data_IF_069261110901
#
_entry.id   IF_069261110901
#
_cell.length_a   1.000
_cell.length_b   1.000
_cell.length_c   1.000
_cell.angle_alpha   90.00
_cell.angle_beta   90.00
_cell.angle_gamma   90.00
#
_symmetry.space_group_name_H-M   'P 1'
#
loop_
_entity.id
_entity.type
_entity.pdbx_description
1 polymer ?
#
# COMPACT_ATOMS: atom_id res chain seq x y z
N UNK A 1 64.45 20.14 23.05
CA UNK A 1 65.15 18.45 22.58
C UNK A 1 64.49 18.35 21.27
N UNK A 2 65.22 18.33 20.47
CA UNK A 2 64.03 17.60 19.01
C UNK A 2 64.39 16.53 19.02
N UNK A 3 63.44 15.91 18.25
CA UNK A 3 63.77 14.48 17.54
C UNK A 3 63.13 14.46 16.29
N UNK A 4 63.80 14.97 15.02
CA UNK A 4 63.25 14.24 13.72
C UNK A 4 63.40 12.92 13.56
N UNK A 5 62.44 11.93 12.83
CA UNK A 5 63.39 10.79 12.34
C UNK A 5 62.32 10.63 11.12
N UNK A 6 62.95 10.75 9.56
CA UNK A 6 62.17 10.35 8.56
C UNK A 6 61.13 9.27 8.28
N UNK A 7 60.30 9.61 7.49
CA UNK A 7 60.02 9.00 5.96
C UNK A 7 60.50 7.80 5.65
N UNK A 8 59.89 7.22 5.33
CA UNK A 8 60.16 6.34 3.65
C UNK A 8 59.01 6.36 3.27
N UNK A 9 58.79 5.90 1.65
CA UNK A 9 57.87 6.10 0.74
C UNK A 9 58.01 5.08 -0.54
N UNK A 10 56.47 4.18 -0.96
CA UNK A 10 56.51 3.31 -1.60
C UNK A 10 54.86 3.26 -1.71
N UNK A 11 53.99 3.43 -2.47
CA UNK A 11 54.83 3.28 -4.21
C UNK A 11 53.73 3.08 -5.49
N UNK A 12 53.17 3.51 -6.31
CA UNK A 12 52.03 3.49 -7.23
C UNK A 12 51.20 1.94 -7.29
N UNK A 13 50.04 2.15 -7.65
CA UNK A 13 49.48 1.04 -8.23
C UNK A 13 48.22 1.33 -8.96
N UNK A 14 47.94 1.24 -10.04
CA UNK A 14 47.40 2.07 -11.38
C UNK A 14 46.67 0.96 -12.31
N UNK A 15 45.48 0.39 -12.28
CA UNK A 15 44.74 0.29 -13.43
C UNK A 15 44.22 -1.67 -12.65
N UNK A 16 42.89 -1.91 -12.74
CA UNK A 16 42.14 -2.31 -13.95
C UNK A 16 40.41 -2.13 -13.34
N UNK A 17 39.63 -1.95 -14.96
CA UNK A 17 38.42 -2.38 -14.87
C UNK A 17 38.86 -4.61 -15.48
N UNK A 18 38.17 -5.42 -15.23
CA UNK A 18 37.71 -6.09 -15.90
C UNK A 18 36.41 -6.90 -15.53
N UNK A 19 35.74 -7.44 -16.55
CA UNK A 19 34.13 -7.86 -16.62
C UNK A 19 34.12 -9.24 -15.73
N UNK A 20 32.62 -9.37 -15.16
CA UNK A 20 32.43 -10.51 -15.19
C UNK A 20 30.96 -11.14 -16.57
N UNK A 21 31.90 -10.84 -17.45
CA UNK A 21 31.20 -11.01 -18.81
C UNK A 21 30.79 -13.08 -18.76
N UNK A 22 29.77 -13.84 -18.23
CA UNK A 22 29.64 -14.97 -18.21
C UNK A 22 28.63 -15.44 -19.60
N UNK A 23 29.10 -15.50 -20.87
CA UNK A 23 28.60 -16.00 -22.14
C UNK A 23 27.87 -17.37 -22.35
N UNK A 24 26.20 -17.37 -22.83
CA UNK A 24 26.10 -18.49 -22.98
C UNK A 24 25.19 -18.29 -25.16
N UNK A 25 25.74 -17.84 -26.30
CA UNK A 25 25.69 -17.99 -27.16
C UNK A 25 25.32 -19.79 -27.31
N UNK A 26 24.08 -20.07 -28.11
CA UNK A 26 23.35 -19.55 -29.22
C UNK A 26 21.88 -19.85 -29.33
N UNK A 27 21.37 -20.13 -30.89
CA UNK A 27 21.48 -19.17 -32.29
C UNK A 27 20.56 -18.61 -32.61
N UNK A 28 21.08 -17.66 -33.23
CA UNK A 28 20.00 -16.35 -33.99
C UNK A 28 18.87 -17.49 -35.33
N UNK A 29 17.97 -17.30 -35.75
CA UNK A 29 16.92 -16.60 -36.62
C UNK A 29 15.75 -16.13 -36.20
N UNK A 30 14.75 -15.66 -36.83
CA UNK A 30 14.93 -14.13 -37.82
C UNK A 30 13.89 -13.18 -37.41
N UNK A 31 13.98 -12.01 -38.28
CA UNK A 31 12.55 -11.21 -38.07
C UNK A 31 12.71 -10.29 -39.86
N UNK A 32 11.53 -10.26 -40.00
CA UNK A 32 10.84 -9.35 -40.93
C UNK A 32 9.57 -10.04 -41.89
N UNK A 33 9.17 -9.77 -42.44
CA UNK A 33 8.32 -8.23 -42.45
C UNK A 33 6.44 -8.37 -41.89
N UNK A 34 6.38 -7.12 -42.33
CA UNK A 34 4.75 -6.39 -42.26
C UNK A 34 4.33 -6.77 -43.59
N UNK A 35 2.49 -7.17 -44.26
CA UNK A 35 2.10 -5.81 -44.72
C UNK A 35 0.23 -6.74 -44.41
N UNK A 36 -0.66 -5.57 -44.62
CA UNK A 36 -1.78 -5.79 -44.84
C UNK A 36 -3.10 -6.84 -44.51
N UNK A 37 -3.91 -6.58 -44.05
CA UNK A 37 -5.35 -5.63 -44.19
C UNK A 37 -5.73 -6.05 -45.50
N UNK A 38 -7.15 -7.19 -45.21
CA UNK A 38 -8.26 -7.02 -46.09
C UNK A 38 -9.61 -7.23 -44.86
N UNK A 39 -11.23 -6.74 -45.18
CA UNK A 39 -11.96 -6.62 -44.91
C UNK A 39 -12.93 -7.14 -45.87
N UNK A 40 -14.23 -7.97 -44.73
CA UNK A 40 -15.28 -8.69 -45.24
C UNK A 40 -15.99 -8.49 -44.19
N UNK A 41 -17.35 -8.79 -45.06
CA UNK A 41 -18.80 -8.56 -43.93
C UNK A 41 -19.90 -9.53 -44.22
N UNK A 42 -20.54 -9.95 -43.56
CA UNK A 42 -21.87 -10.48 -43.49
C UNK A 42 -22.08 -10.39 -41.73
N UNK A 43 -23.35 -9.99 -41.16
CA UNK A 43 -24.82 -10.56 -41.89
C UNK A 43 -25.51 -11.77 -41.37
N UNK A 44 -26.77 -12.08 -40.85
CA UNK A 44 -27.09 -11.28 -39.76
C UNK A 44 -27.23 -12.42 -38.44
N UNK A 45 -28.37 -13.18 -38.11
CA UNK A 45 -30.01 -12.88 -38.05
C UNK A 45 -30.38 -12.35 -37.04
N UNK A 46 -31.98 -11.83 -36.38
CA UNK A 46 -32.57 -11.78 -35.74
C UNK A 46 -33.46 -12.74 -35.15
N UNK A 47 -34.10 -12.81 -33.73
CA UNK A 47 -34.92 -13.82 -33.46
C UNK A 47 -35.48 -13.09 -31.85
N UNK A 48 -36.73 -13.13 -31.54
CA UNK A 48 -37.51 -12.35 -30.75
C UNK A 48 -37.77 -13.11 -29.16
N UNK A 49 -37.26 -13.11 -27.93
CA UNK A 49 -37.37 -13.64 -27.15
C UNK A 49 -37.67 -13.19 -25.84
N UNK A 50 -38.89 -12.28 -25.31
CA UNK A 50 -40.43 -12.66 -24.46
C UNK A 50 -39.84 -12.16 -22.70
N UNK A 51 -40.19 -11.03 -22.51
CA UNK A 51 -40.13 -10.81 -20.60
C UNK A 51 -41.21 -11.79 -19.88
N UNK A 52 -40.38 -12.08 -18.95
CA UNK A 52 -41.18 -12.45 -17.78
C UNK A 52 -41.04 -11.75 -15.92
N UNK A 53 -42.02 -10.79 -15.57
CA UNK A 53 -41.88 -10.15 -14.75
C UNK A 53 -42.62 -10.98 -13.27
N UNK A 54 -41.58 -11.23 -12.15
CA UNK A 54 -42.17 -11.98 -11.09
C UNK A 54 -42.19 -11.00 -9.78
N UNK A 55 -43.41 -11.24 -8.87
CA UNK A 55 -43.89 -10.40 -8.03
C UNK A 55 -42.69 -10.63 -6.47
N UNK A 56 -43.24 -9.75 -6.17
CA UNK A 56 -42.77 -9.17 -4.41
C UNK A 56 -43.50 -10.34 -3.31
N UNK A 57 -43.54 -10.33 -2.14
CA UNK A 57 -43.96 -11.13 -1.20
C UNK A 57 -42.82 -10.41 0.06
N UNK A 58 -44.12 -9.48 0.81
CA UNK A 58 -44.01 -9.94 2.14
C UNK A 58 -43.26 -10.99 2.97
N UNK A 59 -42.61 -10.35 4.25
CA UNK A 59 -42.24 -11.36 4.75
C UNK A 59 -41.61 -10.76 6.46
N UNK A 60 -42.67 -10.36 7.23
CA UNK A 60 -42.65 -10.28 8.54
C UNK A 60 -41.34 -11.03 8.93
N UNK A 61 -40.34 -10.35 9.53
CA UNK A 61 -39.30 -10.94 10.38
C UNK A 61 -39.19 -9.66 11.63
N UNK A 62 -39.55 -10.40 13.12
CA UNK A 62 -39.26 -9.75 14.11
C UNK A 62 -37.64 -9.84 14.34
N UNK A 63 -37.51 -8.49 14.57
CA UNK A 63 -35.70 -8.50 14.87
C UNK A 63 -35.75 -9.09 16.24
N UNK A 64 -34.65 -10.09 16.15
CA UNK A 64 -33.86 -10.83 17.70
C UNK A 64 -32.51 -10.79 17.10
N UNK A 65 -32.08 -9.47 17.24
CA UNK A 65 -30.57 -9.48 17.34
C UNK A 65 -29.43 -10.27 18.19
N UNK A 66 -29.15 -11.58 17.24
CA UNK A 66 -27.97 -12.04 18.28
C UNK A 66 -26.66 -11.70 17.37
N UNK A 67 -25.97 -11.34 18.28
CA UNK A 67 -24.58 -10.40 17.60
C UNK A 67 -23.76 -11.71 17.05
N UNK A 68 -24.17 -12.49 15.87
CA UNK A 68 -23.23 -13.27 15.06
C UNK A 68 -22.12 -12.23 14.35
N UNK A 69 -20.96 -11.85 14.52
CA UNK A 69 -19.89 -11.02 13.55
C UNK A 69 -19.71 -12.27 12.68
N UNK A 70 -20.25 -11.88 11.29
CA UNK A 70 -19.94 -12.28 10.25
C UNK A 70 -17.68 -12.48 10.22
N UNK A 71 -17.29 -13.69 9.67
CA UNK A 71 -16.40 -13.75 9.39
C UNK A 71 -15.89 -13.18 8.45
N UNK A 72 -16.86 -12.49 7.59
CA UNK A 72 -16.40 -11.23 6.48
C UNK A 72 -16.17 -10.13 6.61
N UNK A 73 -15.05 -9.32 6.18
CA UNK A 73 -14.98 -7.83 6.12
C UNK A 73 -15.77 -7.10 6.26
N UNK A 74 -16.49 -6.67 7.56
CA UNK A 74 -17.60 -5.66 7.25
C UNK A 74 -16.86 -4.46 6.90
N UNK A 75 -17.25 -3.38 6.10
CA UNK A 75 -16.66 -2.15 5.99
C UNK A 75 -16.97 -0.67 7.09
N UNK A 76 -18.03 -0.78 7.80
CA UNK A 76 -18.56 -0.05 8.97
C UNK A 76 -18.66 -0.54 10.00
N UNK A 77 -17.25 -1.02 10.34
CA UNK A 77 -17.05 -2.06 11.38
C UNK A 77 -16.50 -0.81 12.50
N UNK A 78 -17.00 -0.71 13.90
CA UNK A 78 -15.79 0.14 14.68
C UNK A 78 -14.23 0.15 14.65
N UNK A 79 -13.80 -0.84 14.35
CA UNK A 79 -12.83 -1.20 14.63
C UNK A 79 -11.80 0.24 13.14
N UNK A 80 -12.36 0.21 12.18
CA UNK A 80 -12.22 1.32 11.28
C UNK A 80 -13.10 2.79 11.04
N UNK A 81 -13.52 2.71 12.10
CA UNK A 81 -13.89 4.59 12.49
C UNK A 81 -12.82 5.40 12.46
N UNK A 82 -13.39 6.65 11.66
CA UNK A 82 -12.26 8.07 11.81
C UNK A 82 -11.32 7.93 13.08
N UNK A 83 -10.19 8.30 13.07
CA UNK A 83 -9.59 8.58 14.71
C UNK A 83 -10.01 10.03 15.49
N UNK A 84 -10.42 9.94 16.14
CA UNK A 84 -10.71 11.11 17.08
C UNK A 84 -9.73 12.09 17.48
N UNK A 85 -10.00 12.96 18.05
CA UNK A 85 -8.92 14.06 18.27
C UNK A 85 -7.98 13.50 19.78
N UNK A 86 -9.29 13.11 20.44
CA UNK A 86 -8.35 12.78 21.66
C UNK A 86 -7.95 11.23 21.86
N UNK A 87 -7.81 10.24 20.78
CA UNK A 87 -7.35 8.93 21.17
C UNK A 87 -6.06 9.28 21.08
N UNK A 88 -5.52 9.13 22.23
CA UNK A 88 -4.04 8.56 22.70
C UNK A 88 -3.34 7.71 21.82
N UNK A 89 -3.59 6.97 21.51
CA UNK A 89 -2.88 5.70 21.60
C UNK A 89 -1.23 5.95 20.54
N UNK A 90 -0.29 5.15 20.95
CA UNK A 90 0.73 5.20 20.72
C UNK A 90 1.07 3.73 20.32
N UNK A 91 1.50 3.09 18.87
CA UNK A 91 1.59 1.58 19.25
C UNK A 91 3.42 1.48 19.48
N UNK A 92 3.61 0.25 20.15
CA UNK A 92 4.96 0.18 21.15
C UNK A 92 5.78 0.25 19.76
N UNK A 93 6.91 0.04 19.95
CA UNK A 93 8.08 0.03 18.89
C UNK A 93 8.42 -1.86 19.07
N UNK A 94 8.60 -2.15 17.55
CA UNK A 94 9.17 -3.27 17.17
C UNK A 94 10.12 -3.71 15.76
N UNK A 95 10.34 -4.49 15.56
CA UNK A 95 11.55 -5.17 14.38
C UNK A 95 10.36 -5.21 13.37
N UNK A 96 9.07 -5.33 13.03
CA UNK A 96 8.50 -5.60 12.58
C UNK A 96 7.90 -4.93 11.63
N UNK A 97 8.54 -4.44 10.63
CA UNK A 97 8.40 -3.65 9.50
C UNK A 97 7.99 -1.87 9.89
N UNK A 98 7.75 -1.06 9.34
CA UNK A 98 8.07 0.42 9.43
C UNK A 98 7.04 1.21 9.91
N UNK A 99 5.64 0.66 10.03
CA UNK A 99 4.54 1.34 9.56
C UNK A 99 4.14 2.09 11.31
N UNK A 100 5.06 1.25 12.54
CA UNK A 100 4.68 2.04 13.79
C UNK A 100 5.05 3.42 13.72
N UNK A 101 6.12 3.90 13.16
CA UNK A 101 7.02 5.24 12.68
C UNK A 101 6.09 6.12 12.36
N UNK A 102 5.53 6.30 11.60
CA UNK A 102 4.30 6.80 11.17
C UNK A 102 2.90 7.25 11.57
N UNK A 103 2.74 6.42 12.65
CA UNK A 103 1.50 6.25 13.23
C UNK A 103 1.03 7.49 14.31
N UNK A 104 1.88 8.43 14.60
CA UNK A 104 1.48 9.58 14.62
C UNK A 104 1.06 10.70 13.53
N UNK A 105 0.26 10.06 12.42
CA UNK A 105 -0.22 10.79 11.24
C UNK A 105 -0.71 9.27 9.98
N UNK A 106 -2.18 9.12 10.94
CA UNK A 106 -2.86 8.12 9.98
C UNK A 106 -3.01 8.49 8.54
N UNK A 107 -2.73 9.49 7.93
CA UNK A 107 -2.93 9.51 6.46
C UNK A 107 -1.18 8.79 5.74
N UNK A 108 -0.51 9.06 6.36
CA UNK A 108 0.87 8.57 6.07
C UNK A 108 1.12 6.97 6.15
N UNK A 109 0.06 6.86 7.01
CA UNK A 109 -0.04 5.41 7.33
C UNK A 109 -1.17 4.26 5.97
N UNK A 110 -2.14 4.72 5.66
CA UNK A 110 -2.76 4.57 4.46
C UNK A 110 -2.07 4.90 3.33
N UNK A 111 -1.13 5.90 2.83
CA UNK A 111 -0.74 6.15 2.06
C UNK A 111 0.61 4.91 2.16
N UNK A 112 1.39 4.40 3.14
CA UNK A 112 2.35 3.68 3.26
C UNK A 112 1.46 2.25 2.47
N UNK A 113 0.38 1.98 3.04
CA UNK A 113 -0.41 0.75 2.40
C UNK A 113 -1.06 0.95 1.44
N UNK A 114 -0.89 1.84 0.99
CA UNK A 114 -1.30 2.19 -0.36
C UNK A 114 -0.30 1.55 -1.61
N UNK A 115 1.15 1.97 -0.67
CA UNK A 115 2.54 1.50 -1.69
C UNK A 115 2.53 0.51 -1.96
N UNK A 116 2.72 -0.31 -0.59
CA UNK A 116 2.83 -1.71 -0.23
C UNK A 116 2.57 -2.58 -1.44
N UNK A 117 1.38 -2.24 -1.72
CA UNK A 117 0.57 -3.68 -2.62
C UNK A 117 1.13 -4.28 -3.57
N UNK A 118 1.45 -5.48 -3.57
CA UNK A 118 2.79 -6.27 -4.11
C UNK A 118 4.08 -5.27 -4.12
N UNK A 119 4.34 -4.81 -3.24
CA UNK A 119 5.88 -4.42 -3.27
C UNK A 119 6.54 -4.86 -1.59
N UNK A 120 7.81 -5.46 -1.68
CA UNK A 120 8.32 -5.65 -0.66
C UNK A 120 9.19 -4.58 0.21
N UNK A 121 8.54 -4.95 1.44
CA UNK A 121 8.80 -3.51 2.66
C UNK A 121 10.13 -2.40 2.63
N UNK A 122 11.13 -3.16 2.62
CA UNK A 122 12.21 -2.49 2.39
C UNK A 122 13.08 -1.62 1.57
N UNK A 123 12.16 -2.15 0.80
CA UNK A 123 12.17 -1.09 -0.57
C UNK A 123 11.21 0.41 -0.65
N UNK A 124 10.19 -0.01 -0.12
CA UNK A 124 9.23 1.03 0.07
C UNK A 124 9.43 2.18 1.37
N UNK A 125 10.41 1.42 2.52
CA UNK A 125 11.02 2.59 3.20
C UNK A 125 11.94 3.87 3.29
N UNK A 126 12.71 3.31 2.03
CA UNK A 126 13.86 4.70 1.78
C UNK A 126 12.53 5.38 1.16
N UNK A 127 12.20 4.62 -0.41
CA UNK A 127 10.81 5.47 -1.22
C UNK A 127 10.05 6.62 0.17
N UNK A 128 9.43 5.76 0.89
CA UNK A 128 8.47 6.46 1.67
C UNK A 128 8.55 8.12 2.19
N UNK A 129 10.02 8.03 2.70
CA UNK A 129 10.62 9.48 3.30
C UNK A 129 11.58 9.88 2.17
N UNK A 130 11.59 9.87 0.58
CA UNK A 130 11.73 11.09 -0.28
C UNK A 130 10.07 10.91 -0.38
N UNK A 131 9.15 10.18 -0.64
CA UNK A 131 7.66 11.04 -0.79
C UNK A 131 6.86 11.71 0.02
N UNK A 132 7.28 11.48 1.43
CA UNK A 132 7.33 12.45 2.67
C UNK A 132 7.82 13.50 2.87
N UNK A 133 9.49 13.90 1.96
CA UNK A 133 10.00 14.73 2.19
C UNK A 133 9.02 15.92 0.79
N UNK A 134 8.38 15.51 -0.18
CA UNK A 134 8.12 15.66 -1.71
C UNK A 134 6.37 16.38 -1.00
N UNK A 135 5.64 15.76 -0.16
CA UNK A 135 4.49 15.71 -0.19
C UNK A 135 4.60 14.92 2.05
N UNK A 136 4.36 16.67 2.94
CA UNK A 136 4.85 16.30 4.31
C UNK A 136 3.51 16.00 4.59
N UNK A 137 2.21 16.20 4.20
CA UNK A 137 1.56 15.94 4.34
C UNK A 137 -0.28 15.52 3.79
N UNK A 138 -1.16 15.60 3.84
CA UNK A 138 -2.39 15.46 3.21
C UNK A 138 -2.69 16.55 2.21
N UNK A 139 -2.73 17.66 2.61
CA UNK A 139 -3.01 19.16 1.61
C UNK A 139 -1.71 19.01 0.73
N UNK A 140 -0.63 19.25 0.61
CA UNK A 140 0.85 18.95 0.08
C UNK A 140 0.35 17.96 -1.15
N UNK A 141 0.08 17.38 -0.95
CA UNK A 141 -0.16 15.58 -2.07
C UNK A 141 -1.46 15.97 -2.45
N UNK A 142 -2.13 17.22 -2.63
CA UNK A 142 -3.32 16.70 -3.47
C UNK A 142 -2.94 18.69 -4.17
N UNK A 143 -1.63 19.54 -4.06
CA UNK A 143 -0.91 20.38 -4.87
C UNK A 143 0.25 19.72 -5.74
N UNK A 144 1.17 18.63 -5.48
CA UNK A 144 1.66 18.39 -5.82
C UNK A 144 1.53 17.43 -7.44
N UNK A 145 2.40 18.06 -8.29
CA UNK A 145 1.81 17.41 -9.46
C UNK A 145 1.83 15.81 -9.76
N UNK A 146 1.29 15.23 -10.29
CA UNK A 146 1.05 13.41 -9.98
C UNK A 146 2.55 13.18 -10.92
N UNK A 147 3.21 13.62 -11.75
CA UNK A 147 4.02 13.45 -11.86
C UNK A 147 5.20 13.26 -11.73
N UNK A 148 5.48 14.29 -10.50
CA UNK A 148 6.67 14.05 -9.65
C UNK A 148 6.58 12.81 -8.31
N UNK A 149 5.09 12.67 -7.95
CA UNK A 149 4.93 11.50 -7.10
C UNK A 149 4.98 10.13 -7.52
N UNK A 150 4.83 10.37 -9.35
CA UNK A 150 5.34 9.22 -10.16
C UNK A 150 6.90 8.81 -10.07
N UNK A 151 7.74 10.03 -10.06
CA UNK A 151 9.48 10.25 -10.63
C UNK A 151 9.13 9.64 -8.73
N UNK A 152 8.80 10.38 -7.82
CA UNK A 152 9.68 9.19 -6.35
C UNK A 152 9.36 8.13 -5.89
N UNK A 153 8.12 7.19 -6.45
CA UNK A 153 7.67 6.03 -6.42
C UNK A 153 8.28 5.05 -7.22
N UNK A 154 9.20 5.71 -8.66
CA UNK A 154 8.58 5.09 -9.75
C UNK A 154 9.81 3.43 -9.43
N UNK A 155 10.76 3.39 -8.24
CA UNK A 155 11.74 2.31 -8.39
C UNK A 155 10.38 1.04 -7.46
N UNK A 156 9.30 1.19 -6.92
CA UNK A 156 8.16 0.58 -6.77
C UNK A 156 7.52 -0.24 -7.63
N UNK A 157 7.51 0.64 -9.18
CA UNK A 157 6.53 -0.27 -9.93
C UNK A 157 5.14 0.36 -9.52
N UNK A 158 4.21 0.27 -10.86
CA UNK A 158 2.99 0.48 -10.72
C UNK A 158 2.75 2.07 -10.61
N UNK A 159 3.82 2.93 -10.89
CA UNK A 159 3.66 4.40 -10.22
C UNK A 159 2.30 5.28 -10.72
N UNK A 160 2.40 5.24 -11.98
CA UNK A 160 0.93 5.64 -12.88
C UNK A 160 -0.14 5.44 -12.26
N UNK A 161 -0.64 4.37 -11.26
CA UNK A 161 -1.60 4.00 -10.72
C UNK A 161 -1.48 4.86 -9.44
N UNK A 162 -0.52 4.44 -8.45
CA UNK A 162 -0.46 4.32 -7.36
C UNK A 162 -0.48 5.98 -6.95
N UNK A 163 0.47 6.88 -7.70
CA UNK A 163 0.48 8.36 -7.44
C UNK A 163 -0.77 8.86 -7.49
N UNK A 164 -1.53 9.12 -8.73
CA UNK A 164 -3.03 9.36 -9.01
C UNK A 164 -4.17 8.26 -7.91
N UNK A 165 -3.63 7.42 -7.07
CA UNK A 165 -4.02 6.81 -6.12
C UNK A 165 -4.05 8.09 -4.80
N UNK A 166 -2.38 8.10 -4.61
CA UNK A 166 -2.03 8.70 -3.32
C UNK A 166 -2.88 10.15 -3.09
N UNK A 167 -2.39 11.00 -4.50
CA UNK A 167 -3.45 12.20 -4.43
C UNK A 167 -4.86 12.06 -4.17
N UNK A 168 -5.57 11.21 -4.80
CA UNK A 168 -7.45 10.66 -4.62
C UNK A 168 -7.23 10.61 -3.50
N UNK A 169 -6.90 9.65 -2.67
CA UNK A 169 -6.63 9.67 -1.35
C UNK A 169 -6.21 10.73 -0.24
N UNK A 170 -5.88 11.40 -0.99
CA UNK A 170 -5.25 12.78 -0.08
C UNK A 170 -6.31 13.50 -0.03
N UNK A 171 -6.84 13.70 -1.28
CA UNK A 171 -8.27 14.51 -1.36
C UNK A 171 -9.45 14.20 -0.99
N UNK A 172 -9.53 12.91 -0.61
CA UNK A 172 -11.16 12.11 -0.09
C UNK A 172 -10.57 12.28 1.01
N UNK A 173 -8.93 11.93 1.77
CA UNK A 173 -9.17 11.80 3.43
C UNK A 173 -9.31 13.34 4.39
N UNK A 174 -9.54 14.47 3.08
CA UNK A 174 -9.27 15.60 3.79
C UNK A 174 -11.14 15.98 3.77
N UNK A 175 -11.72 15.31 3.27
CA UNK A 175 -13.34 15.81 3.58
C UNK A 175 -13.86 15.11 5.05
N UNK A 176 -14.90 15.77 5.47
CA UNK A 176 -15.38 15.61 6.32
C UNK A 176 -16.77 14.76 6.72
N UNK A 177 -17.39 13.87 5.20
CA UNK A 177 -18.44 13.04 5.33
C UNK A 177 -17.68 11.51 5.40
N UNK A 178 -16.44 11.41 5.18
CA UNK A 178 -16.48 9.80 5.77
C UNK A 178 -15.87 9.49 6.94
N UNK A 179 -16.63 8.51 7.62
CA UNK A 179 -16.84 8.47 9.16
C UNK A 179 -16.28 6.89 9.10
N UNK A 180 -15.79 5.96 8.16
CA UNK A 180 -14.96 4.93 8.31
C UNK A 180 -13.69 5.19 7.55
N UNK A 181 -12.11 4.50 7.71
CA UNK A 181 -11.50 4.34 6.54
C UNK A 181 -11.65 3.41 5.26
N UNK A 182 -12.15 3.02 5.22
CA UNK A 182 -13.06 2.25 4.44
C UNK A 182 -13.50 2.55 2.87
N UNK A 183 -14.23 4.02 3.11
CA UNK A 183 -14.61 4.57 2.46
C UNK A 183 -13.55 5.16 1.35
N UNK A 184 -12.65 5.70 2.33
CA UNK A 184 -11.55 6.19 0.93
C UNK A 184 -10.58 5.41 -0.18
N UNK A 185 -10.10 5.66 -1.20
CA UNK A 185 -10.21 5.29 -2.44
C UNK A 185 -8.32 4.54 -2.27
N UNK A 186 -9.05 3.25 -2.21
CA UNK A 186 -7.64 2.39 -2.10
C UNK A 186 -7.90 1.31 -0.72
N UNK A 187 -8.28 2.19 0.15
CA UNK A 187 -8.38 1.29 1.41
C UNK A 187 -9.35 -0.13 1.22
N UNK A 188 -8.52 -1.14 1.02
CA UNK A 188 -8.80 -2.76 1.34
C UNK A 188 -8.73 -2.92 3.08
N UNK A 189 -9.19 -4.10 3.13
CA UNK A 189 -8.83 -4.79 4.44
C UNK A 189 -7.64 -4.57 5.13
N UNK A 190 -6.88 -4.84 4.35
CA UNK A 190 -4.89 -4.67 4.72
C UNK A 190 -4.61 -3.21 5.43
N UNK A 191 -5.26 -2.61 4.75
CA UNK A 191 -5.01 -0.68 5.30
C UNK A 191 -5.87 -0.40 6.25
N UNK A 192 -7.11 -0.89 5.99
CA UNK A 192 -7.90 -0.47 7.45
C UNK A 192 -7.69 -1.59 8.63
N UNK A 193 -7.03 -2.65 8.76
CA UNK A 193 -6.45 -3.25 9.88
C UNK A 193 -5.10 -2.68 10.54
N UNK A 194 -4.56 -2.51 9.32
CA UNK A 194 -3.19 -1.37 9.68
C UNK A 194 -3.71 0.14 10.89
N UNK A 195 -4.72 0.59 9.94
CA UNK A 195 -5.05 1.96 10.25
C UNK A 195 -5.73 1.50 12.09
N UNK A 196 -6.66 0.26 12.02
CA UNK A 196 -6.70 -0.19 13.31
C UNK A 196 -5.92 -0.24 14.61
N UNK A 197 -4.44 -0.90 14.38
CA UNK A 197 -3.67 -1.35 15.14
C UNK A 197 -2.56 -0.15 15.05
N UNK A 198 -2.45 0.62 13.97
CA UNK A 198 -1.54 1.60 14.28
C UNK A 198 -2.15 2.45 14.82
N UNK A 199 -3.08 3.16 14.07
CA UNK A 199 -3.57 4.70 13.73
C UNK A 199 -4.58 5.00 15.62
N UNK A 200 -5.41 3.94 15.81
CA UNK A 200 -6.51 4.20 16.72
C UNK A 200 -6.15 3.24 18.24
N UNK A 201 -5.25 2.35 17.91
CA UNK A 201 -5.54 1.47 18.77
C UNK A 201 -6.78 -0.15 18.89
N UNK A 202 -7.81 0.27 18.25
CA UNK A 202 -8.93 -0.97 18.04
C UNK A 202 -8.20 -1.89 17.26
N UNK A 203 -6.76 -2.67 17.78
CA UNK A 203 -5.88 -3.93 17.44
C UNK A 203 -6.64 -4.95 18.19
N UNK A 204 -7.52 -5.30 18.92
CA UNK A 204 -8.01 -6.29 19.89
C UNK A 204 -9.30 -6.51 18.45
N UNK A 205 -10.03 -5.65 18.05
CA UNK A 205 -11.23 -5.67 17.34
C UNK A 205 -11.21 -6.39 15.63
N UNK A 206 -9.82 -6.23 15.59
CA UNK A 206 -9.25 -6.56 14.24
C UNK A 206 -8.20 -8.14 14.16
N UNK A 207 -8.18 -9.18 13.31
CA UNK A 207 -7.65 -9.66 12.92
C UNK A 207 -7.08 -9.73 11.50
N UNK A 208 -5.89 -9.15 11.46
CA UNK A 208 -5.72 -9.09 9.82
C UNK A 208 -5.02 -10.47 9.07
N UNK A 209 -4.73 -10.28 8.00
CA UNK A 209 -4.50 -11.63 6.89
C UNK A 209 -3.10 -11.17 6.30
N UNK A 210 -2.95 -10.24 6.40
CA UNK A 210 -1.12 -9.76 5.87
C UNK A 210 0.04 -10.48 6.76
N UNK A 211 0.83 -11.19 6.18
CA UNK A 211 1.89 -11.99 7.17
C UNK A 211 2.93 -11.23 7.25
N UNK A 212 3.03 -9.38 7.36
CA UNK A 212 3.86 -8.90 8.10
C UNK A 212 2.75 -8.10 9.02
N UNK A 213 1.74 -7.84 8.72
CA UNK A 213 1.11 -7.13 10.09
C UNK A 213 0.27 -8.46 10.93
N UNK A 214 0.42 -9.55 10.54
CA UNK A 214 0.06 -10.40 11.47
C UNK A 214 0.77 -10.40 12.57
N UNK A 215 2.68 -10.34 12.32
CA UNK A 215 3.73 -10.41 13.01
C UNK A 215 3.80 -9.32 13.79
N UNK A 216 3.42 -8.22 13.58
CA UNK A 216 2.97 -7.04 14.79
C UNK A 216 2.19 -7.31 15.49
N UNK A 217 1.02 -7.63 14.98
CA UNK A 217 -0.73 -8.21 15.85
C UNK A 217 -0.39 -8.97 16.79
N UNK A 218 0.48 -10.34 16.46
CA UNK A 218 1.15 -11.64 17.43
C UNK A 218 1.88 -11.03 18.62
N UNK A 219 2.38 -10.23 18.48
CA UNK A 219 3.49 -9.31 19.16
C UNK A 219 3.12 -8.41 20.06
N UNK A 220 1.80 -7.52 19.84
CA UNK A 220 0.79 -7.05 20.55
C UNK A 220 -0.04 -8.20 21.58
N UNK A 221 -0.30 -8.56 20.87
CA UNK A 221 -1.07 -10.04 21.85
C UNK A 221 -0.23 -11.18 22.98
N UNK A 222 1.35 -10.85 22.68
CA UNK A 222 2.05 -11.76 23.78
C UNK A 222 2.72 -10.41 24.44
N UNK A 223 2.67 -9.70 24.60
CA UNK A 223 3.12 -7.90 25.45
C UNK A 223 1.46 -8.07 26.10
N UNK A 224 0.30 -7.56 25.70
CA UNK A 224 -0.72 -7.72 26.57
C UNK A 224 -0.83 -8.95 27.73
N UNK A 225 -0.21 -10.08 27.30
CA UNK A 225 -0.23 -11.74 28.12
C UNK A 225 0.75 -11.25 29.14
N UNK A 226 1.74 -10.86 28.76
CA UNK A 226 2.84 -10.35 29.57
C UNK A 226 2.82 -9.45 30.55
N UNK A 227 1.47 -8.25 30.39
CA UNK A 227 1.00 -7.32 31.55
C UNK A 227 -0.13 -7.37 31.97
N UNK A 228 -0.70 -8.97 32.24
CA UNK A 228 -1.71 -9.54 33.09
C UNK A 228 -1.91 -10.31 33.52
#
# INVERSE_FOLDING_TARGET
MAMELSMESSGVGELDLEECSNSNKAKRRKKKPISNREEEKEKDVNVIGRSKKRKKKEGTKTSLHSATTSPYYNKFDEAYERKTADNTWKPPQSEFGFLHNHAHDPWRVLVICTLLNRTAGTRAERVVADLFTLCPDAKAATGVATEEIERAIKSLGLQKRRAKMVQRLSKDYLQEDWTHVTQLPGVGKYAADAYAIFCTGKWEQVRPNDHMLNRYWEYLCSTKNALS
#
